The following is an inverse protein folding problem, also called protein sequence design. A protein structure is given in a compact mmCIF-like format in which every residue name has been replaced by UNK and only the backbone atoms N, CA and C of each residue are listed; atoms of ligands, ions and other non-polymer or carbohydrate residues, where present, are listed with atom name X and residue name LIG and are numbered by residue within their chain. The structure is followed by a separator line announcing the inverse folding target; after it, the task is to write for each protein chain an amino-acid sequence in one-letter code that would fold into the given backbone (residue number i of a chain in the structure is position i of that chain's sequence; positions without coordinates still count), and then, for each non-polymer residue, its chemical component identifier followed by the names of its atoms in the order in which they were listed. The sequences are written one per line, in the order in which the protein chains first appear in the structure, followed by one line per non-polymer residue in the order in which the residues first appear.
data_IF_885393763804
#
_entry.id   IF_885393763804
#
_cell.length_a   1.000
_cell.length_b   1.000
_cell.length_c   1.000
_cell.angle_alpha   90.00
_cell.angle_beta   90.00
_cell.angle_gamma   90.00
#
_symmetry.space_group_name_H-M   'P 1'
#
loop_
_entity.id
_entity.type
_entity.pdbx_description
1 polymer ?
#
# COMPACT_ATOMS: atom_id res chain seq x y z
N UNK A 1 -2.05 5.25 -24.05
CA UNK A 1 -2.00 4.04 -24.37
C UNK A 1 -1.73 2.75 -23.88
N UNK A 2 -1.14 2.17 -24.45
CA UNK A 2 -0.55 0.35 -24.45
C UNK A 2 0.64 0.80 -24.20
N UNK A 3 1.43 0.37 -24.01
CA UNK A 3 3.27 -0.05 -23.89
C UNK A 3 3.39 -1.01 -23.64
N UNK A 4 3.77 -2.15 -24.58
CA UNK A 4 4.08 -3.61 -24.68
C UNK A 4 5.37 -3.94 -25.41
N UNK A 5 6.21 -4.88 -24.25
CA UNK A 5 6.99 -5.60 -25.10
C UNK A 5 7.71 -6.91 -24.13
N UNK A 6 7.47 -8.27 -24.95
CA UNK A 6 7.81 -9.20 -24.36
C UNK A 6 8.42 -9.25 -24.15
N UNK A 7 10.19 -8.76 -24.26
CA UNK A 7 11.23 -8.91 -23.92
C UNK A 7 11.67 -8.17 -22.71
N UNK A 8 10.59 -6.91 -22.15
CA UNK A 8 10.52 -6.30 -21.16
C UNK A 8 10.86 -5.23 -21.37
N UNK A 9 10.28 -3.76 -20.91
CA UNK A 9 10.54 -2.45 -21.70
C UNK A 9 11.55 -2.14 -20.98
N UNK A 10 12.31 -1.26 -21.53
CA UNK A 10 13.72 -0.82 -20.84
C UNK A 10 13.46 0.06 -19.90
N UNK A 11 14.28 -0.18 -19.04
CA UNK A 11 13.86 0.09 -17.64
C UNK A 11 14.90 2.03 -17.66
N UNK A 12 15.83 1.92 -18.26
CA UNK A 12 16.14 3.21 -18.12
C UNK A 12 15.62 4.46 -18.71
N UNK A 13 14.89 4.13 -20.13
CA UNK A 13 13.84 5.12 -20.51
C UNK A 13 12.78 5.04 -19.93
N UNK A 14 12.32 4.18 -18.96
CA UNK A 14 11.15 4.39 -18.43
C UNK A 14 11.43 5.11 -17.12
N UNK A 15 12.48 5.22 -16.79
CA UNK A 15 13.28 6.08 -15.54
C UNK A 15 13.50 7.32 -16.20
N UNK A 16 13.69 8.11 -17.49
CA UNK A 16 13.63 9.15 -17.78
C UNK A 16 12.47 9.44 -18.20
N UNK A 17 11.43 8.88 -18.51
CA UNK A 17 10.19 9.42 -18.50
C UNK A 17 9.24 9.70 -17.29
N UNK A 18 9.51 9.23 -16.58
CA UNK A 18 9.63 9.39 -14.89
C UNK A 18 10.03 10.12 -14.16
N UNK A 19 11.51 10.59 -14.67
CA UNK A 19 12.00 12.09 -13.45
C UNK A 19 11.85 13.25 -14.49
N UNK A 20 11.28 12.96 -16.22
CA UNK A 20 10.73 14.13 -16.33
C UNK A 20 9.28 14.56 -16.66
N UNK A 21 8.35 13.24 -15.83
CA UNK A 21 6.85 13.28 -15.53
C UNK A 21 6.72 13.55 -16.60
N UNK A 22 6.84 12.81 -17.72
CA UNK A 22 6.18 12.87 -19.26
C UNK A 22 5.60 11.11 -18.90
N UNK A 23 4.22 11.55 -19.78
CA UNK A 23 3.67 9.84 -20.30
C UNK A 23 4.19 9.32 -21.66
N UNK A 24 3.91 7.96 -20.98
CA UNK A 24 4.10 6.76 -22.08
C UNK A 24 4.26 6.98 -23.46
N UNK A 25 3.76 7.82 -24.01
CA UNK A 25 3.59 8.53 -25.39
C UNK A 25 4.91 9.09 -25.83
N UNK A 26 5.47 8.94 -24.98
CA UNK A 26 7.22 9.86 -25.39
C UNK A 26 7.73 8.72 -25.18
N UNK A 27 7.59 7.95 -24.91
CA UNK A 27 8.95 6.63 -24.62
C UNK A 27 9.50 6.42 -26.16
N UNK A 28 10.85 6.34 -26.09
CA UNK A 28 11.74 6.27 -27.27
C UNK A 28 11.29 4.51 -28.25
N UNK A 29 10.51 4.93 -28.98
CA UNK A 29 10.05 3.58 -30.20
C UNK A 29 11.17 2.29 -30.12
N UNK A 30 12.58 3.51 -30.71
CA UNK A 30 13.77 2.61 -30.83
C UNK A 30 14.55 1.52 -29.69
N UNK A 31 13.75 1.95 -28.59
CA UNK A 31 14.03 0.98 -27.60
C UNK A 31 13.20 -0.22 -26.90
N UNK A 32 12.19 -0.51 -28.28
CA UNK A 32 11.31 -0.93 -27.81
C UNK A 32 11.95 -2.45 -28.90
N UNK A 33 11.75 -4.02 -28.30
CA UNK A 33 11.71 -4.77 -28.99
C UNK A 33 11.13 -4.97 -30.24
N UNK A 34 11.37 -6.39 -31.09
CA UNK A 34 11.67 -6.66 -32.29
C UNK A 34 9.25 -6.91 -32.34
N UNK A 35 9.18 -7.53 -31.07
CA UNK A 35 7.45 -7.76 -30.51
C UNK A 35 6.84 -6.47 -29.89
N UNK A 36 7.28 -5.66 -29.70
CA UNK A 36 7.33 -4.84 -28.96
C UNK A 36 6.23 -3.52 -29.49
N UNK A 37 5.39 -2.97 -28.77
CA UNK A 37 4.65 -2.02 -29.38
C UNK A 37 3.97 -1.04 -28.38
N UNK A 38 3.83 0.50 -29.12
CA UNK A 38 2.86 1.66 -28.43
C UNK A 38 1.79 1.14 -29.62
N UNK A 39 0.38 1.87 -28.89
CA UNK A 39 -0.91 1.79 -29.19
C UNK A 39 -1.03 3.02 -28.30
N UNK A 40 -1.49 4.56 -29.09
CA UNK A 40 -1.40 5.47 -28.28
C UNK A 40 -3.53 5.53 -28.24
N UNK A 41 -4.24 6.10 -27.52
CA UNK A 41 -5.31 6.66 -27.40
C UNK A 41 -6.36 6.87 -28.23
N UNK A 42 -5.69 7.76 -29.72
CA UNK A 42 -6.28 8.29 -30.18
C UNK A 42 -6.30 7.47 -31.65
N UNK A 43 -5.42 6.09 -31.44
CA UNK A 43 -4.83 5.28 -33.19
C UNK A 43 -6.27 4.63 -33.24
N UNK A 44 -6.13 4.24 -34.29
CA UNK A 44 -7.41 3.33 -35.16
C UNK A 44 -6.61 2.61 -35.99
N UNK A 45 -7.05 1.10 -36.63
CA UNK A 45 -7.17 0.43 -37.39
C UNK A 45 -5.73 0.03 -37.38
N UNK A 46 -4.49 0.24 -36.34
CA UNK A 46 -2.97 -0.35 -35.75
C UNK A 46 -2.76 -1.56 -36.17
N UNK A 47 -1.72 -2.55 -36.84
CA UNK A 47 -1.26 -3.34 -37.22
C UNK A 47 -0.28 -3.62 -36.26
N UNK A 48 -0.05 -4.39 -35.00
CA UNK A 48 0.90 -4.57 -34.73
C UNK A 48 2.04 -5.18 -35.32
N UNK A 49 2.99 -5.71 -34.54
CA UNK A 49 4.42 -6.82 -35.04
C UNK A 49 4.00 -8.42 -35.15
N UNK A 50 3.23 -8.69 -34.24
CA UNK A 50 2.25 -10.20 -34.50
C UNK A 50 1.18 -10.26 -35.69
N UNK A 51 1.61 -9.08 -36.43
CA UNK A 51 -0.22 -8.97 -37.64
C UNK A 51 -1.26 -8.85 -37.16
N UNK A 52 -1.98 -9.04 -35.92
CA UNK A 52 -3.24 -8.56 -35.24
C UNK A 52 -3.39 -6.98 -35.36
N UNK A 53 -4.49 -6.28 -35.87
CA UNK A 53 -4.88 -5.30 -35.88
C UNK A 53 -6.04 -5.04 -34.62
N UNK A 54 -5.62 -3.54 -34.42
CA UNK A 54 -6.12 -3.02 -33.39
C UNK A 54 -7.05 -1.80 -33.73
N UNK A 55 -8.36 -2.16 -33.80
CA UNK A 55 -9.58 -0.72 -34.49
C UNK A 55 -9.46 0.05 -33.28
N UNK A 56 -9.45 -0.01 -32.52
CA UNK A 56 -9.76 1.29 -31.11
C UNK A 56 -8.69 0.96 -29.98
N UNK A 57 -7.55 2.36 -30.37
CA UNK A 57 -6.76 2.13 -29.24
C UNK A 57 -7.08 2.84 -27.49
N UNK A 58 -8.12 3.06 -27.51
CA UNK A 58 -8.84 3.76 -26.67
C UNK A 58 -9.86 2.45 -26.27
N UNK A 59 -10.09 1.72 -26.58
CA UNK A 59 -11.00 0.04 -26.59
C UNK A 59 -9.79 -0.97 -26.26
N UNK A 60 -8.53 -0.67 -26.40
CA UNK A 60 -7.68 -1.80 -26.50
C UNK A 60 -6.80 -1.11 -24.90
N UNK A 61 -6.77 -0.07 -24.75
CA UNK A 61 -6.31 0.57 -23.21
C UNK A 61 -7.11 -0.06 -22.38
N UNK A 62 -8.31 0.11 -22.61
CA UNK A 62 -9.46 -0.29 -21.56
C UNK A 62 -9.78 -1.79 -21.26
N UNK A 63 -8.90 -2.68 -22.31
CA UNK A 63 -9.20 -3.99 -21.99
C UNK A 63 -8.11 -4.58 -22.39
N UNK A 64 -6.67 -3.87 -22.01
CA UNK A 64 -5.61 -4.46 -22.06
C UNK A 64 -4.96 -6.01 -21.54
N UNK A 65 -5.42 -5.75 -20.19
CA UNK A 65 -5.53 -6.63 -18.72
C UNK A 65 -6.01 -7.70 -18.80
N UNK A 66 -6.62 -7.83 -20.20
CA UNK A 66 -8.19 -8.86 -20.56
C UNK A 66 -7.11 -9.64 -21.57
N UNK A 67 -6.58 -8.92 -22.45
CA UNK A 67 -5.67 -9.69 -23.36
C UNK A 67 -4.83 -10.68 -23.17
N UNK A 68 -4.39 -11.62 -23.87
CA UNK A 68 -3.75 -12.95 -23.99
C UNK A 68 -2.33 -12.52 -24.02
N UNK A 69 -2.06 -11.44 -24.49
CA UNK A 69 -0.59 -11.13 -24.39
C UNK A 69 -0.37 -10.59 -22.42
N UNK A 70 -1.24 -10.11 -21.97
CA UNK A 70 -1.11 -9.48 -20.45
C UNK A 70 -1.02 -10.98 -19.61
N UNK A 71 0.08 -11.00 -19.92
CA UNK A 71 0.52 -12.73 -19.23
C UNK A 71 1.99 -12.34 -18.10
N UNK A 72 2.21 -12.29 -17.08
CA UNK A 72 3.83 -12.09 -16.48
C UNK A 72 3.48 -13.11 -14.93
N UNK A 73 4.56 -13.40 -14.21
CA UNK A 73 4.31 -13.81 -12.86
C UNK A 73 3.88 -13.01 -12.02
N UNK A 74 3.83 -11.55 -11.69
CA UNK A 74 3.32 -10.83 -10.98
C UNK A 74 2.65 -9.44 -11.53
N UNK A 75 1.39 -9.39 -11.43
CA UNK A 75 0.23 -8.55 -11.95
C UNK A 75 0.31 -7.08 -10.87
N UNK A 76 0.61 -6.23 -10.88
CA UNK A 76 0.22 -4.87 -10.25
C UNK A 76 -0.78 -3.77 -10.57
N UNK A 77 -1.69 -3.68 -11.13
CA UNK A 77 -2.83 -2.70 -11.20
C UNK A 77 -2.61 -1.40 -10.33
N UNK A 78 -1.61 -0.60 -11.43
CA UNK A 78 -1.85 0.79 -10.31
C UNK A 78 -2.76 1.86 -11.18
N UNK A 79 -3.68 1.24 -11.88
CA UNK A 79 -4.86 2.29 -12.28
C UNK A 79 -5.52 1.86 -12.75
N UNK A 80 -6.87 2.03 -13.55
CA UNK A 80 -8.14 1.30 -14.18
C UNK A 80 -9.15 1.90 -13.37
N UNK A 81 -10.65 1.94 -13.83
CA UNK A 81 -11.92 1.57 -13.28
C UNK A 81 -11.92 0.78 -12.54
N UNK A 82 -12.78 1.48 -10.88
CA UNK A 82 -13.51 0.03 -10.19
C UNK A 82 -13.73 -0.90 -11.20
N UNK A 83 -13.76 -2.29 -10.74
CA UNK A 83 -14.50 -3.26 -11.05
C UNK A 83 -14.19 -3.80 -12.87
N UNK A 84 -12.72 -3.24 -12.97
CA UNK A 84 -12.08 -3.42 -14.24
C UNK A 84 -11.71 -5.04 -14.27
N UNK A 85 -12.12 -5.83 -13.18
CA UNK A 85 -12.24 -7.29 -13.53
C UNK A 85 -12.56 -7.76 -12.30
N UNK A 86 -13.86 -8.55 -12.77
CA UNK A 86 -15.28 -9.13 -12.11
C UNK A 86 -15.53 -10.38 -13.02
N UNK A 87 -16.59 -10.95 -11.96
CA UNK A 87 -17.16 -12.67 -12.36
C UNK A 87 -17.40 -12.62 -13.66
N UNK A 88 -18.02 -11.96 -13.89
CA UNK A 88 -18.13 -12.34 -15.93
C UNK A 88 -17.09 -12.34 -16.94
N UNK A 89 -16.05 -11.34 -16.85
CA UNK A 89 -14.48 -11.30 -17.27
C UNK A 89 -12.85 -11.92 -16.47
N UNK A 90 -13.19 -12.02 -15.63
CA UNK A 90 -12.32 -13.07 -14.47
C UNK A 90 -11.84 -14.41 -15.72
N UNK A 91 -12.29 -14.95 -15.74
CA UNK A 91 -12.14 -16.14 -16.62
C UNK A 91 -10.98 -15.62 -17.98
N UNK A 92 -11.06 -14.53 -18.30
CA UNK A 92 -9.94 -13.79 -19.12
C UNK A 92 -8.61 -13.83 -18.36
N UNK A 93 -8.45 -14.16 -17.32
CA UNK A 93 -7.01 -13.61 -16.42
C UNK A 93 -6.40 -15.34 -16.56
N UNK A 94 -7.21 -16.13 -17.62
CA UNK A 94 -6.86 -17.60 -17.47
C UNK A 94 -5.94 -18.07 -18.87
N UNK A 95 -5.23 -18.92 -18.68
CA UNK A 95 -4.86 -19.36 -19.84
C UNK A 95 -5.80 -20.72 -20.12
N UNK A 96 -5.86 -20.68 -21.82
CA UNK A 96 -6.88 -22.14 -22.18
C UNK A 96 -6.47 -23.70 -21.64
N UNK A 97 -5.58 -23.90 -20.30
CA UNK A 97 -5.16 -24.55 -20.00
C UNK A 97 -5.93 -25.13 -18.38
N UNK A 98 -6.38 -23.40 -18.25
CA UNK A 98 -6.77 -23.68 -16.67
C UNK A 98 -6.05 -23.05 -15.64
N UNK A 99 -4.48 -22.76 -16.07
CA UNK A 99 -3.62 -22.07 -14.92
C UNK A 99 -3.90 -20.67 -15.33
N UNK A 100 -3.59 -19.60 -14.39
CA UNK A 100 -3.80 -18.01 -14.01
C UNK A 100 -3.23 -17.85 -14.53
N UNK A 101 -3.01 -16.61 -15.40
CA UNK A 101 -2.34 -15.68 -16.25
C UNK A 101 -1.06 -14.97 -15.44
N UNK A 102 -1.30 -14.44 -14.14
CA UNK A 102 -0.55 -14.41 -13.17
C UNK A 102 -0.63 -15.42 -11.84
N UNK A 103 0.70 -15.25 -11.21
CA UNK A 103 0.84 -16.21 -10.38
C UNK A 103 0.49 -15.17 -8.71
N UNK A 104 0.98 -14.10 -8.89
CA UNK A 104 1.01 -13.13 -8.01
C UNK A 104 0.13 -11.89 -8.46
N UNK A 105 -1.31 -11.74 -7.34
CA UNK A 105 -1.47 -10.63 -7.43
C UNK A 105 -1.44 -9.17 -6.54
N UNK A 106 -0.90 -8.28 -7.22
CA UNK A 106 -0.72 -7.16 -5.64
C UNK A 106 -1.84 -5.65 -6.44
N UNK A 107 -2.78 -5.61 -5.65
CA UNK A 107 -3.92 -4.23 -6.07
C UNK A 107 -3.37 -3.04 -5.65
N UNK A 108 -2.81 -2.23 -6.57
CA UNK A 108 -1.84 -0.91 -6.24
C UNK A 108 -2.93 0.05 -6.23
N UNK A 109 -3.82 0.15 -7.07
CA UNK A 109 -5.54 0.87 -7.56
C UNK A 109 -6.46 0.32 -6.13
N UNK A 110 -7.54 1.35 -6.32
CA UNK A 110 -8.59 1.15 -5.93
C UNK A 110 -9.36 0.23 -6.21
N UNK A 111 -10.09 -0.97 -5.95
CA UNK A 111 -11.29 -1.85 -6.27
C UNK A 111 -10.97 -2.37 -7.84
N UNK A 112 -9.85 -2.82 -8.41
CA UNK A 112 -9.32 -2.97 -9.60
C UNK A 112 -10.59 -4.18 -9.78
N UNK A 113 -10.18 -5.25 -8.59
CA UNK A 113 -10.75 -6.83 -8.63
C UNK A 113 -12.36 -6.74 -8.12
N UNK A 114 -13.16 -7.10 -8.52
CA UNK A 114 -14.56 -7.39 -7.44
C UNK A 114 -14.35 -8.49 -7.01
N UNK A 115 -14.79 -8.62 -5.23
CA UNK A 115 -14.25 -9.25 -4.45
C UNK A 115 -14.83 -10.92 -4.91
N UNK A 116 -15.84 -11.03 -5.56
CA UNK A 116 -15.87 -12.32 -6.39
C UNK A 116 -14.82 -12.52 -7.56
N UNK A 117 -14.23 -12.26 -8.29
CA UNK A 117 -12.87 -12.18 -8.57
C UNK A 117 -11.74 -12.79 -8.18
N UNK A 118 -11.72 -11.94 -6.92
CA UNK A 118 -10.17 -12.26 -6.08
C UNK A 118 -10.64 -13.68 -5.87
N UNK A 119 -11.95 -14.09 -5.37
CA UNK A 119 -12.21 -15.70 -4.72
C UNK A 119 -11.97 -16.31 -5.96
N UNK A 120 -12.21 -16.04 -7.20
CA UNK A 120 -11.77 -17.39 -8.69
C UNK A 120 -10.13 -17.29 -8.38
N UNK A 121 -9.51 -16.14 -8.76
CA UNK A 121 -8.26 -16.10 -8.61
C UNK A 121 -7.26 -17.11 -7.24
N UNK A 122 -7.90 -17.05 -6.23
CA UNK A 122 -7.33 -17.49 -4.78
C UNK A 122 -7.78 -18.75 -5.25
N UNK A 123 -8.99 -19.51 -5.84
CA UNK A 123 -9.22 -20.45 -5.67
C UNK A 123 -8.42 -21.32 -6.64
N UNK A 124 -7.62 -20.76 -7.59
CA UNK A 124 -6.70 -21.67 -8.87
C UNK A 124 -5.41 -21.34 -8.62
N UNK A 125 -4.92 -20.83 -7.21
CA UNK A 125 -4.07 -20.44 -6.68
C UNK A 125 -2.99 -19.47 -6.45
N UNK A 126 -3.75 -18.29 -7.05
CA UNK A 126 -3.41 -17.02 -7.10
C UNK A 126 -3.09 -16.63 -5.56
N UNK A 127 -1.81 -16.33 -5.37
CA UNK A 127 -1.66 -15.25 -4.22
C UNK A 127 -1.48 -13.81 -4.63
N UNK A 128 -2.69 -13.38 -3.84
CA UNK A 128 -3.68 -12.20 -4.62
C UNK A 128 -3.62 -11.35 -2.87
N UNK A 129 -2.98 -9.94 -3.07
CA UNK A 129 -2.88 -9.09 -1.71
C UNK A 129 -4.17 -7.89 -2.24
N UNK A 130 -5.00 -7.90 -1.82
CA UNK A 130 -6.34 -6.45 -1.94
C UNK A 130 -5.34 -5.42 -1.37
N UNK A 131 -6.29 -4.45 -2.48
CA UNK A 131 -5.65 -2.83 -2.26
C UNK A 131 -5.75 -2.23 -1.10
N UNK A 132 -7.10 -2.73 -0.04
CA UNK A 132 -7.21 -2.07 1.48
C UNK A 132 -5.83 -2.56 2.05
N UNK A 133 -4.86 -3.32 1.70
CA UNK A 133 -3.92 -3.80 2.07
C UNK A 133 -2.55 -3.52 1.57
N UNK A 134 -2.41 -3.78 0.28
CA UNK A 134 -1.19 -3.65 -0.52
C UNK A 134 -0.58 -1.77 -0.86
N UNK A 135 -1.80 -0.92 -0.90
CA UNK A 135 -2.00 0.50 -1.16
C UNK A 135 -1.88 1.51 0.36
N UNK A 136 -1.40 0.79 1.43
CA UNK A 136 -1.81 1.63 2.46
C UNK A 136 -0.79 2.64 2.85
N UNK A 137 0.23 2.20 2.02
CA UNK A 137 1.42 3.39 2.01
C UNK A 137 1.22 4.68 1.69
N UNK A 138 0.29 5.36 1.32
CA UNK A 138 -0.21 6.33 0.66
C UNK A 138 -1.15 7.27 2.10
N UNK A 139 -1.92 6.20 2.95
CA UNK A 139 -2.24 6.78 4.17
C UNK A 139 -1.58 6.56 5.12
N UNK A 140 -0.58 5.81 5.72
CA UNK A 140 0.81 6.18 6.59
C UNK A 140 1.39 7.59 5.99
N UNK A 141 1.75 7.87 4.63
CA UNK A 141 2.51 8.74 4.68
C UNK A 141 2.06 10.25 4.64
N UNK A 142 0.54 10.10 4.31
CA UNK A 142 -0.13 11.68 4.58
C UNK A 142 -0.62 11.30 6.15
N UNK A 143 -0.83 10.38 6.85
CA UNK A 143 -0.98 10.41 8.19
C UNK A 143 0.30 11.11 9.01
N UNK A 144 1.64 10.84 8.56
CA UNK A 144 2.79 11.29 9.22
C UNK A 144 2.72 12.67 8.61
N UNK A 145 2.50 13.15 7.57
CA UNK A 145 2.42 14.51 7.10
C UNK A 145 1.97 15.34 8.06
N UNK A 146 0.46 15.27 7.83
CA UNK A 146 -0.48 15.79 9.26
C UNK A 146 0.04 15.86 10.78
N UNK A 147 0.35 14.77 10.98
CA UNK A 147 1.23 14.57 12.30
C UNK A 147 2.41 15.48 12.79
N UNK A 148 3.38 15.64 11.21
CA UNK A 148 4.23 16.43 11.63
C UNK A 148 3.59 18.23 11.34
N UNK A 149 2.96 18.35 10.43
CA UNK A 149 1.85 19.94 10.41
C UNK A 149 1.82 20.34 12.41
N UNK A 150 0.68 19.36 12.39
CA UNK A 150 0.04 19.39 14.14
C UNK A 150 1.71 19.75 15.38
N UNK A 151 2.90 19.21 14.88
CA UNK A 151 3.30 19.04 15.84
C UNK A 151 4.42 20.36 15.56
N UNK A 152 4.82 21.10 14.48
CA UNK A 152 5.67 22.06 14.16
C UNK A 152 4.87 23.40 14.96
N UNK A 153 5.38 24.68 14.79
CA UNK A 153 4.77 25.60 14.83
C UNK A 153 4.60 25.98 12.93
N UNK A 154 4.22 27.32 12.85
CA UNK A 154 4.47 27.59 11.29
C UNK A 154 5.89 27.73 10.98
N UNK A 155 6.32 28.65 11.72
CA UNK A 155 8.01 28.98 11.31
C UNK A 155 8.85 27.77 11.32
N UNK A 156 8.74 26.93 12.23
CA UNK A 156 9.79 25.62 12.10
C UNK A 156 8.92 24.80 10.87
N UNK A 157 7.76 24.27 10.61
CA UNK A 157 7.39 23.93 9.46
C UNK A 157 7.62 24.75 8.18
N UNK A 158 7.79 25.53 7.88
CA UNK A 158 7.98 26.26 7.23
C UNK A 158 10.00 25.97 7.11
N UNK A 159 10.74 26.34 8.23
CA UNK A 159 12.09 25.70 8.04
C UNK A 159 12.17 24.23 7.87
N UNK A 160 11.74 23.43 8.27
CA UNK A 160 11.80 21.85 8.21
C UNK A 160 11.35 20.77 7.25
N UNK A 161 9.82 21.14 6.49
CA UNK A 161 9.38 20.82 5.75
C UNK A 161 8.77 21.25 4.12
N UNK A 162 9.09 22.50 4.34
CA UNK A 162 8.82 23.11 3.03
C UNK A 162 10.42 23.21 2.23
N UNK A 163 9.98 22.89 1.18
CA UNK A 163 11.36 22.58 0.00
C UNK A 163 11.10 24.35 -0.46
N UNK A 164 12.29 25.18 -0.59
CA UNK A 164 12.77 26.24 -0.99
C UNK A 164 13.61 26.04 -2.21
N UNK A 165 13.53 26.79 -2.99
CA UNK A 165 14.40 27.23 -4.56
C UNK A 165 14.95 26.29 -4.74
N UNK A 166 14.25 24.66 -5.01
CA UNK A 166 14.01 23.27 -5.29
C UNK A 166 15.17 22.55 -3.98
N UNK A 167 15.85 23.16 -3.28
CA UNK A 167 16.69 22.77 -1.84
C UNK A 167 15.30 22.09 -0.78
N UNK A 168 16.03 20.85 -0.35
CA UNK A 168 15.25 19.89 0.60
C UNK A 168 15.84 20.00 2.00
N UNK A 169 14.89 20.72 2.73
CA UNK A 169 15.37 20.53 4.25
C UNK A 169 16.42 19.13 4.38
N UNK A 170 17.48 19.26 5.56
CA UNK A 170 17.59 17.89 5.99
C UNK A 170 16.99 17.08 6.77
N UNK A 171 15.95 17.93 8.07
CA UNK A 171 14.66 17.45 8.68
C UNK A 171 14.02 16.76 7.69
N UNK A 172 13.10 17.25 5.93
CA UNK A 172 12.33 17.20 5.41
C UNK A 172 13.10 15.25 5.31
N UNK A 173 14.43 15.37 4.49
CA UNK A 173 14.88 14.62 3.82
C UNK A 173 14.95 13.09 4.93
N UNK A 174 14.78 13.22 6.24
CA UNK A 174 14.99 11.82 7.07
C UNK A 174 13.80 11.74 8.06
N UNK A 175 12.97 12.53 7.75
CA UNK A 175 11.57 12.32 8.29
C UNK A 175 10.63 11.41 6.93
N UNK A 176 10.75 11.84 5.72
CA UNK A 176 10.59 10.99 4.63
C UNK A 176 11.23 9.51 4.72
N UNK A 177 12.55 9.55 5.07
CA UNK A 177 13.15 7.87 5.24
C UNK A 177 12.53 7.29 6.38
N UNK A 178 12.59 8.27 7.39
CA UNK A 178 11.60 7.16 8.27
C UNK A 178 10.13 7.10 8.42
N UNK A 179 9.51 7.68 7.43
CA UNK A 179 7.80 7.30 7.15
C UNK A 179 8.14 6.36 6.14
N UNK A 180 8.96 6.17 5.01
CA UNK A 180 9.41 5.08 4.56
C UNK A 180 9.62 3.84 5.16
N UNK A 181 10.80 3.65 6.04
CA UNK A 181 10.38 2.88 7.00
C UNK A 181 9.28 2.46 7.35
N UNK A 182 8.61 3.15 7.80
CA UNK A 182 7.41 3.07 8.81
C UNK A 182 6.38 2.33 8.15
N UNK A 183 6.23 2.67 6.67
CA UNK A 183 5.48 1.91 5.87
C UNK A 183 5.84 0.73 5.43
N UNK A 184 7.39 0.20 5.20
CA UNK A 184 7.75 -0.91 4.73
C UNK A 184 7.49 -2.06 5.72
N UNK A 185 8.20 -1.64 7.46
CA UNK A 185 7.41 -2.42 8.61
C UNK A 185 6.06 -2.60 8.94
N UNK A 186 4.90 -1.54 8.67
CA UNK A 186 3.74 -1.95 8.56
C UNK A 186 3.00 -2.86 7.23
N UNK A 187 3.96 -2.82 6.15
CA UNK A 187 3.56 -3.67 5.01
C UNK A 187 4.10 -5.00 5.51
N UNK A 188 5.41 -5.11 6.13
CA UNK A 188 5.60 -6.42 6.53
C UNK A 188 4.81 -7.21 7.58
N UNK A 189 4.52 -6.10 8.71
CA UNK A 189 4.21 -7.23 9.71
C UNK A 189 2.30 -7.45 9.14
N UNK A 190 1.42 -6.80 8.38
CA UNK A 190 0.17 -7.16 8.05
C UNK A 190 0.64 -8.28 6.46
N UNK A 191 1.26 -8.12 6.06
CA UNK A 191 1.73 -9.41 4.96
C UNK A 191 2.13 -10.92 5.89
N UNK A 192 2.42 -10.68 6.88
CA UNK A 192 2.99 -11.93 7.76
C UNK A 192 1.94 -12.33 8.55
N UNK A 193 1.35 -11.57 9.06
CA UNK A 193 -0.25 -11.71 9.50
C UNK A 193 -1.30 -12.63 8.49
N UNK A 194 -1.20 -11.88 7.55
CA UNK A 194 -2.13 -12.42 6.21
C UNK A 194 -2.01 -13.68 6.16
N UNK A 195 -0.38 -13.80 5.99
CA UNK A 195 0.13 -15.09 5.32
C UNK A 195 -0.10 -16.13 6.36
N UNK A 196 0.73 -15.90 7.38
CA UNK A 196 0.34 -17.27 8.44
C UNK A 196 -0.87 -17.41 8.75
N UNK A 197 -1.92 -16.76 8.91
CA UNK A 197 -3.40 -16.81 8.81
C UNK A 197 -4.04 -17.30 7.60
N UNK A 198 -3.35 -17.44 6.30
CA UNK A 198 -3.96 -18.16 5.41
C UNK A 198 -3.18 -20.18 5.31
N UNK A 199 -1.96 -19.63 6.04
CA UNK A 199 -1.56 -21.34 5.53
C UNK A 199 -1.98 -21.90 7.01
N UNK A 200 -2.59 -21.44 8.06
CA UNK A 200 -3.47 -21.69 9.05
C UNK A 200 -4.65 -22.32 9.14
N UNK A 201 -5.75 -21.45 7.79
CA UNK A 201 -6.89 -21.73 7.86
C UNK A 201 -7.54 -21.95 6.77
N UNK A 202 -6.36 -21.48 5.57
CA UNK A 202 -7.23 -21.96 4.23
C UNK A 202 -7.70 -20.53 3.66
N UNK A 203 -8.34 -19.93 4.40
CA UNK A 203 -8.81 -19.15 4.01
C UNK A 203 -8.22 -18.23 3.07
N UNK A 204 -9.13 -17.44 2.43
CA UNK A 204 -8.89 -16.35 1.16
C UNK A 204 -8.47 -15.23 1.88
N UNK A 205 -6.92 -14.62 1.15
CA UNK A 205 -5.65 -14.00 1.90
C UNK A 205 -7.15 -12.31 1.41
N UNK A 206 -7.91 -12.53 0.52
CA UNK A 206 -9.08 -11.13 0.32
C UNK A 206 -9.69 -11.10 1.61
N UNK A 207 -10.00 -12.32 2.01
CA UNK A 207 -10.90 -12.02 3.28
C UNK A 207 -10.39 -11.96 4.44
N UNK A 208 -9.29 -12.81 4.56
CA UNK A 208 -7.97 -12.21 5.47
C UNK A 208 -7.62 -11.06 5.92
N UNK A 209 -7.68 -10.03 4.74
CA UNK A 209 -7.44 -8.76 4.60
C UNK A 209 -8.24 -7.75 5.52
N UNK A 210 -10.22 -8.35 4.93
CA UNK A 210 -11.07 -7.48 5.87
C UNK A 210 -11.28 -7.59 7.09
N UNK A 211 -10.74 -9.47 7.64
CA UNK A 211 -10.99 -9.58 9.24
C UNK A 211 -9.83 -9.13 9.90
N UNK A 212 -8.50 -8.80 9.21
CA UNK A 212 -7.49 -8.16 9.91
C UNK A 212 -7.76 -6.95 10.59
N UNK A 213 -8.19 -6.04 9.49
CA UNK A 213 -8.28 -4.46 9.81
C UNK A 213 -10.05 -4.73 10.57
N UNK A 214 -10.84 -5.60 10.81
CA UNK A 214 -11.68 -5.72 11.29
C UNK A 214 -11.54 -5.74 12.85
N UNK A 215 -10.78 -6.61 12.90
CA UNK A 215 -9.77 -7.07 14.24
C UNK A 215 -9.31 -5.80 15.00
N UNK A 216 -8.54 -5.51 14.00
CA UNK A 216 -7.67 -4.17 14.53
C UNK A 216 -8.43 -2.95 15.05
N UNK A 217 -9.75 -2.50 14.31
CA UNK A 217 -10.60 -1.77 14.25
C UNK A 217 -11.05 -1.75 15.98
N UNK A 218 -11.91 -2.95 15.75
CA UNK A 218 -12.63 -3.14 17.36
C UNK A 218 -11.39 -3.34 18.33
N UNK A 219 -10.20 -3.81 18.31
CA UNK A 219 -9.39 -3.55 19.51
C UNK A 219 -9.19 -2.12 19.92
N UNK A 220 -8.42 -1.37 19.06
CA UNK A 220 -8.75 -0.04 18.53
C UNK A 220 -9.86 0.81 19.55
N UNK A 221 -10.70 0.36 19.10
CA UNK A 221 -12.05 1.16 19.97
C UNK A 221 -12.03 0.84 21.75
N UNK A 222 -12.08 -0.62 21.61
CA UNK A 222 -11.61 -1.06 23.05
C UNK A 222 -10.60 0.05 23.95
N UNK A 223 -9.47 -0.19 23.33
CA UNK A 223 -8.40 0.42 23.89
C UNK A 223 -8.62 2.05 24.21
N UNK A 224 -9.44 2.81 22.94
CA UNK A 224 -9.99 4.20 22.81
C UNK A 224 -11.07 4.15 24.51
N UNK A 225 -11.83 3.27 24.28
CA UNK A 225 -12.75 3.35 25.45
C UNK A 225 -12.52 3.51 26.79
N UNK A 226 -10.93 2.52 26.98
CA UNK A 226 -11.04 2.09 28.11
C UNK A 226 -10.19 3.05 29.20
N UNK A 227 -9.24 2.97 29.82
CA UNK A 227 -8.55 3.85 30.96
C UNK A 227 -6.83 3.46 31.13
N UNK A 228 -6.61 2.81 29.70
CA UNK A 228 -5.16 2.88 29.58
C UNK A 228 -4.39 4.16 28.88
N UNK A 229 -5.39 4.35 28.50
CA UNK A 229 -4.73 5.88 27.45
C UNK A 229 -4.52 7.26 28.93
N UNK A 230 -4.54 6.74 29.67
CA UNK A 230 -4.85 7.66 31.31
C UNK A 230 -3.45 7.60 31.81
N UNK A 231 -2.77 6.31 31.66
CA UNK A 231 -1.89 6.14 32.00
C UNK A 231 -0.23 7.02 31.42
N UNK A 232 0.45 7.99 32.30
CA UNK A 232 0.77 8.64 31.16
C UNK A 232 2.36 8.03 30.73
N UNK A 233 2.87 6.81 31.84
CA UNK A 233 4.29 6.08 31.34
C UNK A 233 3.51 5.32 30.29
N UNK A 234 2.64 4.62 30.02
CA UNK A 234 2.34 3.92 28.94
C UNK A 234 2.00 4.92 27.79
N UNK A 235 1.27 5.48 27.82
CA UNK A 235 1.20 6.81 26.81
C UNK A 235 2.62 7.47 26.29
N UNK A 236 3.63 7.24 27.07
CA UNK A 236 4.79 8.12 26.89
C UNK A 236 5.56 7.34 26.20
N UNK A 237 5.80 5.72 26.48
CA UNK A 237 6.11 4.57 25.61
C UNK A 237 5.51 4.58 24.26
N UNK A 238 3.93 4.61 24.36
CA UNK A 238 3.65 4.09 22.99
C UNK A 238 3.85 5.12 21.89
N UNK A 239 3.95 6.04 22.62
CA UNK A 239 4.24 7.69 21.33
C UNK A 239 5.45 7.67 21.41
N UNK A 240 6.43 7.20 22.03
CA UNK A 240 8.34 6.86 21.17
C UNK A 240 7.83 5.78 20.23
N UNK A 241 7.31 4.75 20.65
CA UNK A 241 7.48 4.20 19.37
C UNK A 241 6.68 4.38 18.10
N UNK A 242 5.12 4.49 18.60
CA UNK A 242 4.23 5.08 17.19
C UNK A 242 4.73 6.92 16.38
N UNK A 243 5.71 7.41 17.04
CA UNK A 243 5.71 8.98 16.20
C UNK A 243 7.19 8.49 15.73
N UNK A 244 7.76 8.90 14.60
CA UNK A 244 9.05 9.39 14.24
C UNK A 244 10.13 9.90 14.74
N UNK A 245 10.91 9.21 15.05
CA UNK A 245 12.34 9.28 16.00
C UNK A 245 12.77 11.03 15.98
N UNK A 246 13.19 11.34 14.29
CA UNK A 246 13.39 12.52 13.44
C UNK A 246 12.36 13.80 14.54
N UNK A 247 10.92 13.75 14.69
CA UNK A 247 10.36 14.62 14.81
C UNK A 247 10.21 14.76 16.15
N UNK A 248 10.46 13.93 17.47
CA UNK A 248 10.71 13.66 18.89
C UNK A 248 12.40 14.12 18.92
N UNK A 249 13.08 14.44 18.04
CA UNK A 249 14.43 14.81 18.25
C UNK A 249 13.92 16.44 17.87
N UNK A 250 13.29 17.15 17.20
CA UNK A 250 13.25 18.00 17.04
C UNK A 250 12.44 19.30 17.98
N UNK A 251 10.93 18.41 17.98
CA UNK A 251 10.50 19.27 19.47
C UNK A 251 10.24 18.49 20.83
N UNK A 252 10.59 17.41 20.73
CA UNK A 252 10.47 16.52 21.92
C UNK A 252 8.96 16.07 22.17
N UNK A 253 8.50 15.14 23.19
CA UNK A 253 7.78 14.42 23.58
C UNK A 253 6.93 15.77 24.18
N UNK A 254 7.41 16.38 25.60
CA UNK A 254 6.64 16.81 25.89
C UNK A 254 5.86 17.98 25.20
N UNK A 255 6.65 18.61 24.21
CA UNK A 255 6.13 20.06 23.39
C UNK A 255 4.97 19.04 22.04
N UNK A 256 5.03 17.56 22.12
CA UNK A 256 4.50 17.12 21.59
C UNK A 256 3.06 16.67 21.82
N UNK A 257 2.95 16.18 22.95
CA UNK A 257 1.90 16.24 23.96
C UNK A 257 1.43 17.36 24.15
N UNK A 258 1.55 18.66 24.22
CA UNK A 258 1.22 19.83 24.58
C UNK A 258 0.62 20.92 22.92
N UNK A 259 1.06 20.48 22.20
CA UNK A 259 0.73 20.92 20.56
C UNK A 259 -0.28 19.95 19.85
N UNK A 260 -0.20 18.86 19.78
CA UNK A 260 -0.94 17.81 18.96
C UNK A 260 -2.24 17.50 19.42
N UNK A 261 -3.44 17.55 19.02
CA UNK A 261 -4.83 17.28 20.24
C UNK A 261 -4.59 15.66 20.62
N UNK A 262 -5.37 16.36 21.28
CA UNK A 262 -5.89 15.27 22.36
C UNK A 262 -6.36 13.55 21.82
N UNK A 263 -7.24 14.45 20.55
CA UNK A 263 -7.75 13.24 20.47
C UNK A 263 -7.23 12.12 19.12
N UNK A 264 -6.54 13.27 18.61
CA UNK A 264 -4.79 12.46 17.41
C UNK A 264 -3.98 11.89 18.37
N UNK A 265 -3.51 12.12 19.21
CA UNK A 265 -2.60 11.50 20.66
C UNK A 265 -3.25 9.83 20.74
N UNK A 266 -4.75 10.15 21.29
CA UNK A 266 -5.55 9.11 21.10
C UNK A 266 -5.63 8.06 20.32
N UNK A 267 -5.78 8.71 18.89
CA UNK A 267 -6.03 7.47 17.75
C UNK A 267 -4.67 6.78 17.40
N UNK A 268 -3.92 7.86 17.97
CA UNK A 268 -2.04 7.04 17.79
C UNK A 268 -1.85 5.94 18.23
N UNK A 269 -2.31 6.44 20.01
CA UNK A 269 -1.79 5.11 20.54
C UNK A 269 -3.00 3.98 20.30
N UNK A 270 -4.10 4.08 20.54
CA UNK A 270 -4.93 2.87 19.90
C UNK A 270 -4.82 2.41 19.05
N UNK A 271 -4.41 3.18 17.67
CA UNK A 271 -4.10 2.33 16.40
C UNK A 271 -3.04 1.68 16.26
N UNK A 272 -1.69 2.14 16.81
CA UNK A 272 -0.40 1.59 17.30
C UNK A 272 -0.89 0.34 18.27
N UNK A 273 -0.88 0.27 19.26
CA UNK A 273 -1.29 -0.66 20.37
C UNK A 273 -2.29 -2.14 19.83
N UNK A 274 -3.32 -2.03 18.95
CA UNK A 274 -4.07 -2.44 18.41
C UNK A 274 -3.16 -2.69 16.85
N UNK A 275 -2.72 -2.11 16.34
CA UNK A 275 -2.09 -3.05 14.67
C UNK A 275 -1.11 -4.28 15.16
N UNK A 276 -0.50 -3.56 16.52
CA UNK A 276 0.91 -4.27 16.43
C UNK A 276 0.74 -6.09 16.94
N UNK A 277 -0.56 -5.40 17.95
CA UNK A 277 -0.95 -6.57 18.87
C UNK A 277 -1.72 -7.98 17.83
N UNK A 278 -2.56 -7.03 17.16
CA UNK A 278 -3.23 -8.46 15.68
C UNK A 278 -1.94 -8.66 15.13
N UNK A 279 -1.32 -8.24 14.40
CA UNK A 279 0.18 -8.02 13.80
C UNK A 279 0.71 -9.23 13.82
N UNK A 280 0.92 -9.50 15.29
CA UNK A 280 1.67 -10.36 16.20
C UNK A 280 1.02 -11.41 16.86
N UNK A 281 -0.26 -11.24 16.91
CA UNK A 281 -1.03 -12.56 17.42
C UNK A 281 -2.23 -13.35 16.51
N UNK A 282 -2.13 -12.98 15.42
CA UNK A 282 -2.58 -13.39 14.28
C UNK A 282 -4.73 -12.67 14.66
N UNK A 283 -5.65 -13.30 14.44
CA UNK A 283 -7.04 -13.36 14.15
C UNK A 283 -8.02 -14.16 15.74
N UNK A 284 -7.34 -15.04 16.19
CA UNK A 284 -7.08 -16.04 16.92
C UNK A 284 -6.90 -15.08 18.31
N UNK A 285 -6.50 -13.95 18.52
CA UNK A 285 -6.13 -13.19 19.72
C UNK A 285 -7.06 -12.38 20.65
N UNK A 286 -6.47 -12.83 21.87
CA UNK A 286 -7.94 -12.78 22.57
C UNK A 286 -7.63 -11.33 23.72
N UNK A 287 -8.33 -11.31 24.57
CA UNK A 287 -8.14 -10.48 25.81
C UNK A 287 -6.98 -10.28 26.80
N UNK A 288 -7.12 -11.75 26.92
CA UNK A 288 -6.16 -12.07 28.14
C UNK A 288 -4.40 -11.86 27.37
N UNK A 289 -4.14 -12.23 25.91
CA UNK A 289 -2.87 -12.39 25.44
C UNK A 289 -2.62 -11.02 25.72
N UNK A 290 -3.63 -9.99 25.30
CA UNK A 290 -3.46 -8.97 24.77
C UNK A 290 -2.96 -7.87 26.16
N UNK A 291 -3.13 -8.64 27.86
CA UNK A 291 -1.96 -7.93 28.42
C UNK A 291 -1.22 -8.40 28.93
N UNK A 292 -0.80 -9.66 28.25
CA UNK A 292 0.90 -10.11 28.47
C UNK A 292 1.47 -9.32 27.21
N UNK A 293 0.50 -9.14 26.23
CA UNK A 293 1.45 -8.00 25.04
C UNK A 293 1.96 -6.95 26.01
N UNK A 294 1.04 -6.05 26.59
CA UNK A 294 0.87 -4.99 27.19
C UNK A 294 2.21 -5.00 28.33
N UNK A 295 2.79 -6.53 29.16
CA UNK A 295 3.70 -6.64 30.12
C UNK A 295 4.80 -5.23 30.15
N UNK A 296 5.31 -5.40 28.48
CA UNK A 296 6.46 -5.01 28.41
C UNK A 296 6.67 -3.20 28.63
N UNK A 297 5.59 -2.67 28.15
CA UNK A 297 5.60 -1.28 28.07
C UNK A 297 5.30 -0.71 29.10
N UNK A 298 4.81 -1.81 30.12
CA UNK A 298 4.24 -1.54 31.97
C UNK A 298 5.96 -1.51 32.46
N UNK A 299 6.39 -2.48 32.51
CA UNK A 299 7.90 -2.85 32.71
C UNK A 299 8.96 -2.17 32.54
N UNK A 300 8.89 -1.20 30.96
CA UNK A 300 10.12 -0.21 31.21
C UNK A 300 9.92 0.43 31.68
N UNK A 301 9.10 0.99 32.46
CA UNK A 301 9.52 2.05 33.91
C UNK A 301 9.50 1.34 35.12
N UNK A 302 10.60 0.38 35.37
CA UNK A 302 11.06 0.41 36.71
C UNK A 302 12.56 0.72 36.61
#
# INVERSE_FOLDING_TARGET
GVLYDPAGIDREELLRLAKARQMVEHFARDRLGAEGFFVHIDDRDVKLPDGSSIESGLSFRNNFHLDARSSADLFVPCGGRPDAVHINNVKSLFHDDGSARFKIVVEGANLFFTQAARRQLESAGVVLYKDASANKGGVTSSSLEVLASLALSDEEHDANMCVKHEQRPDFYARYVDATVTRIVDNARAELDCIWREHERTGRARCELTDAVSVKINAINDQIQASSLWQNNKLLSHVLREAVPDVLLELVGLDTLLKRVPRSYLKAIFGAHLASRYVYSHGLAATEVEFLTFLQPYLAAGE
#
